data_IF_498841813491
#
_entry.id   IF_498841813491
#
_cell.length_a   1.000
_cell.length_b   1.000
_cell.length_c   1.000
_cell.angle_alpha   90.00
_cell.angle_beta   90.00
_cell.angle_gamma   90.00
#
_symmetry.space_group_name_H-M   'P 1'
#
loop_
_entity.id
_entity.type
_entity.pdbx_description
1 polymer ?
#
# COMPACT_ATOMS: atom_id res chain seq x y z
N UNK A 1 -3.92 12.69 -3.57
CA UNK A 1 -4.59 11.82 -4.69
C UNK A 1 -5.55 12.14 -5.54
N UNK A 2 -5.47 12.28 -6.54
CA UNK A 2 -6.65 12.44 -7.41
C UNK A 2 -6.92 11.18 -7.92
N UNK A 3 -8.34 11.01 -7.72
CA UNK A 3 -9.23 9.99 -8.02
C UNK A 3 -8.80 8.83 -7.66
N UNK A 4 -8.48 8.71 -6.42
CA UNK A 4 -7.67 7.53 -6.14
C UNK A 4 -6.29 7.08 -6.49
N UNK A 5 -5.35 7.77 -6.84
CA UNK A 5 -4.64 7.74 -7.59
C UNK A 5 -3.43 8.10 -6.56
N UNK A 6 -2.30 7.70 -6.18
CA UNK A 6 -0.77 7.70 -5.50
C UNK A 6 -0.39 8.88 -6.51
N UNK A 7 -0.04 10.30 -6.03
CA UNK A 7 1.10 11.09 -6.96
C UNK A 7 2.24 11.29 -5.89
N UNK A 8 2.79 11.92 -6.73
CA UNK A 8 4.23 12.24 -6.05
C UNK A 8 4.51 13.75 -5.69
N UNK A 9 3.55 13.49 -4.04
CA UNK A 9 3.19 14.82 -3.44
C UNK A 9 3.13 14.33 -1.84
N UNK A 10 4.04 15.35 -1.41
CA UNK A 10 4.11 15.70 0.49
C UNK A 10 2.56 14.74 1.45
N UNK A 11 1.42 15.36 0.51
CA UNK A 11 0.52 14.99 1.27
C UNK A 11 0.54 13.33 1.23
N UNK A 12 0.02 13.45 0.06
CA UNK A 12 0.06 11.65 -0.65
C UNK A 12 1.17 10.84 0.60
N UNK A 13 2.02 11.10 0.23
CA UNK A 13 3.15 10.21 1.00
C UNK A 13 3.08 10.21 2.57
N UNK A 14 2.44 11.65 2.81
CA UNK A 14 2.52 12.03 4.60
C UNK A 14 1.14 10.80 4.76
N UNK A 15 0.22 10.02 4.20
CA UNK A 15 -0.96 8.79 4.75
C UNK A 15 -0.03 7.71 4.58
N UNK A 16 0.83 7.49 4.25
CA UNK A 16 1.65 6.01 5.00
C UNK A 16 0.98 5.04 5.23
N UNK A 17 1.13 6.17 6.90
CA UNK A 17 0.73 5.27 8.16
C UNK A 17 -0.75 4.93 8.48
N UNK A 18 -1.34 5.80 7.39
CA UNK A 18 -2.90 5.49 7.44
C UNK A 18 -3.33 4.38 6.26
N UNK A 19 -2.78 4.36 5.41
CA UNK A 19 -2.60 3.10 4.02
C UNK A 19 -2.49 1.99 5.08
N UNK A 20 -1.58 2.18 5.58
CA UNK A 20 -0.70 0.71 6.55
C UNK A 20 -1.97 0.48 7.31
N UNK A 21 -2.45 1.03 8.53
CA UNK A 21 -3.84 0.90 9.14
C UNK A 21 -4.79 0.41 8.25
N UNK A 22 -5.22 0.85 7.42
CA UNK A 22 -6.39 0.71 6.34
C UNK A 22 -6.00 -0.80 5.62
N UNK A 23 -4.49 -0.75 5.59
CA UNK A 23 -4.38 -2.35 4.86
C UNK A 23 -4.66 -3.67 5.74
N UNK A 24 -3.92 -3.29 7.12
CA UNK A 24 -4.68 -4.09 8.20
C UNK A 24 -5.72 -4.44 8.56
N UNK A 25 -6.56 -3.51 7.86
CA UNK A 25 -8.32 -3.50 8.92
C UNK A 25 -8.70 -4.42 7.60
N UNK A 26 -8.56 -3.90 6.31
CA UNK A 26 -8.98 -4.89 5.30
C UNK A 26 -8.65 -6.11 5.50
N UNK A 27 -6.93 -6.59 5.28
CA UNK A 27 -6.76 -7.75 5.55
C UNK A 27 -7.90 -8.54 6.78
N UNK A 28 -8.18 -8.14 8.25
CA UNK A 28 -8.60 -8.39 9.34
C UNK A 28 -10.31 -8.78 8.55
N UNK A 29 -10.59 -8.00 7.82
CA UNK A 29 -12.01 -8.04 7.36
C UNK A 29 -12.45 -9.47 6.53
N UNK A 30 -11.15 -9.34 5.69
CA UNK A 30 -10.89 -10.78 5.05
C UNK A 30 -10.91 -11.84 5.53
N UNK A 31 -10.36 -12.38 6.55
CA UNK A 31 -10.33 -13.03 7.38
C UNK A 31 -11.55 -13.25 8.01
N UNK A 32 -12.00 -12.68 8.56
CA UNK A 32 -13.45 -12.43 9.07
C UNK A 32 -14.48 -12.86 8.13
N UNK A 33 -14.76 -12.57 6.88
CA UNK A 33 -15.30 -12.71 5.81
C UNK A 33 -15.09 -14.36 5.55
N UNK A 34 -13.99 -14.97 5.59
CA UNK A 34 -13.87 -16.28 5.38
C UNK A 34 -14.40 -17.20 6.21
N UNK A 35 -14.16 -16.42 7.73
CA UNK A 35 -14.33 -17.64 8.95
C UNK A 35 -15.91 -17.80 9.05
N UNK A 36 -16.60 -16.68 8.89
CA UNK A 36 -18.35 -16.67 8.81
C UNK A 36 -18.58 -17.03 7.76
N UNK A 37 -17.97 -17.65 6.21
CA UNK A 37 -18.91 -18.31 5.51
C UNK A 37 -18.63 -19.56 5.60
N UNK A 38 -17.62 -19.86 6.25
CA UNK A 38 -17.42 -21.79 6.79
C UNK A 38 -18.52 -22.11 7.42
N UNK A 39 -18.54 -21.07 8.40
CA UNK A 39 -19.77 -21.13 9.66
C UNK A 39 -20.94 -21.63 9.07
N UNK A 40 -21.26 -20.37 7.89
CA UNK A 40 -23.05 -20.55 7.74
C UNK A 40 -23.25 -21.89 6.61
N UNK A 41 -21.92 -22.44 6.00
CA UNK A 41 -22.44 -23.69 5.39
C UNK A 41 -22.62 -25.11 5.64
N UNK A 42 -23.27 -24.93 7.23
CA UNK A 42 -23.57 -25.75 7.97
C UNK A 42 -24.81 -25.90 7.83
N UNK A 43 -25.81 -25.09 7.20
CA UNK A 43 -27.20 -25.09 7.11
C UNK A 43 -27.42 -25.48 5.60
N UNK A 44 -27.67 -26.59 4.98
CA UNK A 44 -28.29 -26.98 3.48
C UNK A 44 -29.83 -26.94 3.53
N UNK A 45 -30.42 -25.57 3.47
CA UNK A 45 -31.50 -25.37 2.44
C UNK A 45 -32.30 -24.14 2.02
N UNK A 46 -32.31 -25.23 0.41
CA UNK A 46 -32.64 -24.66 -0.67
C UNK A 46 -32.57 -22.77 -0.83
N UNK A 47 -31.89 -22.41 -2.38
CA UNK A 47 -31.83 -21.02 -2.60
C UNK A 47 -31.18 -19.65 -2.06
N UNK A 48 -31.33 -20.04 -0.67
CA UNK A 48 -30.46 -19.05 0.31
C UNK A 48 -28.47 -19.52 -0.16
N UNK A 49 -28.37 -20.57 -0.06
CA UNK A 49 -26.95 -20.97 -0.18
C UNK A 49 -25.58 -20.22 -0.85
N UNK A 50 -26.76 -20.05 -2.54
CA UNK A 50 -26.20 -19.48 -3.63
C UNK A 50 -26.45 -17.75 -3.73
N UNK A 51 -27.17 -17.89 -2.76
CA UNK A 51 -27.26 -15.80 -2.79
C UNK A 51 -26.04 -15.54 -1.57
N UNK A 52 -26.06 -16.04 -1.00
CA UNK A 52 -24.99 -16.10 0.28
C UNK A 52 -23.72 -16.66 -0.24
N UNK A 53 -23.37 -17.31 -1.27
CA UNK A 53 -22.21 -17.77 -1.65
C UNK A 53 -21.89 -16.47 -2.75
N UNK A 54 -22.94 -15.99 -3.76
CA UNK A 54 -22.66 -14.67 -4.52
C UNK A 54 -22.16 -13.63 -3.47
N UNK A 55 -22.76 -13.09 -2.48
CA UNK A 55 -22.65 -11.94 -1.48
C UNK A 55 -21.26 -12.18 -1.12
N UNK A 56 -20.71 -13.31 -0.61
CA UNK A 56 -19.60 -13.88 -0.49
C UNK A 56 -18.23 -13.44 -0.88
N UNK A 57 -18.47 -13.89 -2.28
CA UNK A 57 -17.63 -13.58 -3.77
C UNK A 57 -17.19 -11.84 -3.84
N UNK A 58 -18.33 -11.10 -3.96
CA UNK A 58 -18.57 -10.04 -4.02
C UNK A 58 -17.84 -9.51 -3.15
N UNK A 59 -18.20 -9.37 -1.61
CA UNK A 59 -17.40 -8.81 -0.76
C UNK A 59 -16.22 -9.06 -0.86
N UNK A 60 -15.38 -10.52 -0.69
CA UNK A 60 -14.16 -10.96 -1.27
C UNK A 60 -13.27 -10.63 -2.43
N UNK A 61 -13.86 -9.95 -3.40
CA UNK A 61 -13.54 -9.51 -4.75
C UNK A 61 -13.05 -8.16 -4.30
N UNK A 62 -14.25 -7.15 -3.68
CA UNK A 62 -13.94 -5.96 -3.39
C UNK A 62 -13.03 -5.80 -2.22
N UNK A 63 -13.19 -6.40 -1.05
CA UNK A 63 -11.91 -6.61 -0.05
C UNK A 63 -10.30 -6.71 -0.85
N UNK A 64 -10.27 -7.93 -1.40
CA UNK A 64 -9.29 -7.99 -2.52
C UNK A 64 -8.60 -7.14 -2.93
N UNK A 65 -9.41 -6.38 -3.84
CA UNK A 65 -9.32 -5.78 -4.62
C UNK A 65 -8.68 -4.24 -3.98
N UNK A 66 -8.92 -4.03 -2.70
CA UNK A 66 -8.75 -2.87 -1.78
C UNK A 66 -7.52 -3.08 -1.65
N UNK A 67 -7.08 -4.42 -0.88
CA UNK A 67 -6.01 -4.96 -0.08
C UNK A 67 -4.72 -4.61 -1.41
N UNK A 68 -5.18 -5.30 -2.53
CA UNK A 68 -4.07 -5.06 -3.83
C UNK A 68 -3.71 -3.86 -4.00
N UNK A 69 -4.71 -2.41 -4.18
CA UNK A 69 -4.43 -1.61 -4.42
C UNK A 69 -3.75 -0.60 -3.40
N UNK A 70 -4.39 -1.19 -1.75
CA UNK A 70 -3.11 -0.74 -0.23
C UNK A 70 -1.71 -0.93 -0.78
N UNK A 71 -2.05 -2.26 -0.81
CA UNK A 71 -0.16 -2.98 -1.30
C UNK A 71 0.69 -2.39 -1.86
N UNK A 72 0.19 -1.92 -3.05
CA UNK A 72 0.96 -1.20 -4.40
C UNK A 72 1.47 0.30 -4.11
N UNK A 73 -0.18 1.04 -3.59
CA UNK A 73 0.60 2.02 -2.91
C UNK A 73 1.53 2.71 -1.88
N UNK A 74 1.26 1.46 -0.55
CA UNK A 74 2.49 1.54 0.62
C UNK A 74 3.91 1.12 -0.50
N UNK A 75 3.68 -0.03 -1.44
CA UNK A 75 5.33 -0.91 -1.81
C UNK A 75 5.39 0.98 -2.96
N UNK A 76 5.19 1.26 -3.53
CA UNK A 76 5.59 2.77 -4.18
C UNK A 76 6.28 3.41 -3.63
N UNK A 77 5.30 4.19 -2.62
CA UNK A 77 5.98 5.10 -1.92
C UNK A 77 7.54 4.46 -0.64
N UNK A 78 7.33 3.28 -0.34
CA UNK A 78 8.47 2.93 0.24
C UNK A 78 9.71 2.85 -1.09
N UNK A 79 9.56 2.19 -1.84
CA UNK A 79 10.63 2.35 -3.01
C UNK A 79 10.94 3.24 -3.40
N UNK A 80 10.13 4.04 -3.54
CA UNK A 80 10.68 5.99 -4.10
C UNK A 80 11.39 5.90 -2.90
N UNK A 81 11.19 6.04 -1.65
CA UNK A 81 11.70 6.66 -0.44
C UNK A 81 13.45 5.84 -0.73
N UNK A 82 13.53 4.62 -0.54
CA UNK A 82 14.73 3.78 -0.74
C UNK A 82 15.50 4.22 -2.00
N UNK A 83 14.82 4.02 -3.29
CA UNK A 83 15.98 4.40 -4.15
C UNK A 83 16.25 6.30 -3.96
N UNK A 84 15.69 7.05 -3.48
CA UNK A 84 16.05 8.42 -2.99
C UNK A 84 17.09 8.25 -2.36
N UNK A 85 17.84 7.11 -1.40
CA UNK A 85 18.49 7.23 -0.57
C UNK A 85 20.17 7.97 -1.72
N UNK A 86 20.35 6.98 -2.63
CA UNK A 86 21.63 7.64 -3.78
C UNK A 86 21.42 8.67 -3.79
N UNK A 87 20.32 9.51 -4.21
CA UNK A 87 20.13 11.01 -4.96
C UNK A 87 19.95 11.99 -4.36
N UNK A 88 19.10 11.78 -3.14
CA UNK A 88 19.30 13.37 -1.95
C UNK A 88 20.80 13.21 -1.28
N UNK A 89 20.74 14.48 -0.23
CA UNK A 89 21.84 14.32 1.09
C UNK A 89 21.23 13.73 2.18
N UNK A 90 21.91 13.21 2.79
CA UNK A 90 21.68 12.04 3.89
C UNK A 90 20.23 12.64 4.85
N UNK A 91 20.31 14.01 4.99
CA UNK A 91 19.59 14.52 6.18
C UNK A 91 18.28 14.74 5.53
N UNK A 92 17.93 14.67 4.03
CA UNK A 92 16.74 14.49 3.44
C UNK A 92 16.18 13.81 3.57
N UNK A 93 16.87 12.50 3.03
CA UNK A 93 16.82 11.06 3.14
C UNK A 93 16.23 10.54 4.50
N UNK A 94 16.59 11.06 5.82
CA UNK A 94 16.64 10.69 6.85
C UNK A 94 15.02 11.61 7.45
N UNK A 95 14.89 12.66 6.90
CA UNK A 95 13.72 13.39 7.58
C UNK A 95 12.67 13.14 7.40
N UNK A 96 12.65 12.76 5.63
CA UNK A 96 11.39 12.24 4.89
C UNK A 96 11.23 10.38 5.29
N UNK A 97 12.68 9.75 5.25
CA UNK A 97 12.09 8.59 6.06
C UNK A 97 11.48 8.45 6.92
N UNK A 98 11.81 9.50 8.36
CA UNK A 98 11.38 9.41 10.00
C UNK A 98 9.70 9.83 9.45
N UNK A 99 9.60 11.11 8.93
CA UNK A 99 7.94 11.37 8.79
C UNK A 99 7.30 10.91 8.49
N UNK A 100 7.75 10.03 6.93
CA UNK A 100 6.82 9.37 6.16
C UNK A 100 6.40 8.04 6.64
N UNK A 101 7.58 7.30 6.51
CA UNK A 101 7.88 5.38 7.15
C UNK A 101 7.33 5.19 8.25
N UNK A 102 8.06 5.96 9.45
CA UNK A 102 8.31 5.91 10.83
C UNK A 102 7.01 6.57 11.72
N UNK A 103 6.09 7.77 10.58
CA UNK A 103 5.26 8.48 11.12
C UNK A 103 5.58 9.68 12.12
N UNK A 104 6.89 9.97 12.20
CA UNK A 104 7.04 10.57 13.63
C UNK A 104 6.88 12.07 13.38
N UNK A 105 6.37 13.18 14.57
CA UNK A 105 6.52 14.72 14.41
C UNK A 105 7.86 15.38 14.28
N UNK A 106 7.05 16.03 13.33
CA UNK A 106 8.90 16.42 12.76
C UNK A 106 9.62 17.29 14.37
N UNK A 107 9.36 17.68 15.18
CA UNK A 107 10.19 17.93 16.73
C UNK A 107 10.65 17.03 17.18
N UNK A 108 10.24 15.40 17.26
CA UNK A 108 10.63 13.91 17.29
C UNK A 108 12.08 13.94 16.41
N UNK A 109 12.02 14.11 15.22
CA UNK A 109 12.67 14.16 13.73
C UNK A 109 13.99 15.22 14.20
N UNK A 110 13.56 16.47 14.45
CA UNK A 110 14.68 17.26 14.84
C UNK A 110 15.62 17.32 16.16
N UNK A 111 15.32 16.53 17.26
CA UNK A 111 15.55 15.94 18.06
C UNK A 111 16.39 14.86 17.78
N UNK A 112 16.18 14.11 16.60
CA UNK A 112 17.18 13.10 16.37
C UNK A 112 18.31 12.82 15.11
N UNK A 113 17.60 14.17 14.68
CA UNK A 113 18.98 14.52 13.62
C UNK A 113 19.93 15.57 13.14
N UNK A 114 19.43 16.33 14.60
CA UNK A 114 20.11 17.34 15.61
C UNK A 114 20.06 18.96 14.52
N UNK A 115 18.82 18.97 14.09
CA UNK A 115 18.39 19.85 13.00
C UNK A 115 17.37 20.35 13.72
N UNK A 116 16.91 21.92 13.36
CA UNK A 116 15.88 22.34 14.25
C UNK A 116 14.55 22.07 13.36
N UNK A 117 13.24 21.95 13.90
CA UNK A 117 12.11 22.30 13.04
C UNK A 117 11.98 22.79 11.86
N UNK A 118 12.08 23.75 11.51
CA UNK A 118 11.74 24.27 10.29
C UNK A 118 12.70 24.17 9.25
N UNK A 119 14.19 23.30 9.63
CA UNK A 119 14.99 22.68 8.91
C UNK A 119 14.51 20.93 8.54
N UNK A 120 13.75 20.91 9.10
CA UNK A 120 13.50 19.54 8.95
C UNK A 120 12.22 19.61 7.97
N UNK A 121 11.22 20.35 8.32
CA UNK A 121 9.93 20.92 7.23
C UNK A 121 10.65 21.28 6.26
N UNK A 122 11.87 21.80 5.96
CA UNK A 122 12.32 22.21 4.91
C UNK A 122 12.72 21.58 4.40
N UNK A 123 13.57 20.10 4.59
CA UNK A 123 14.06 19.20 3.86
C UNK A 123 12.89 18.60 3.43
N UNK A 124 11.92 17.88 3.85
CA UNK A 124 10.84 17.22 3.47
C UNK A 124 10.15 18.08 2.49
N UNK A 125 10.51 19.05 2.56
CA UNK A 125 10.03 20.12 1.26
C UNK A 125 10.94 20.05 -0.07
N UNK A 126 11.71 20.18 -0.02
CA UNK A 126 12.89 19.78 -0.82
C UNK A 126 13.06 17.98 -1.65
N UNK A 127 12.47 17.69 -0.96
CA UNK A 127 12.35 15.90 -1.47
C UNK A 127 11.13 16.42 -2.33
N UNK A 128 10.29 16.91 -2.11
CA UNK A 128 8.96 16.49 -3.15
C UNK A 128 9.37 17.32 -4.73
N UNK A 129 10.61 18.55 -4.36
CA UNK A 129 10.37 19.38 -5.26
C UNK A 129 12.06 18.91 -6.16
N UNK A 130 12.46 17.63 -5.92
CA UNK A 130 13.68 16.94 -6.46
C UNK A 130 12.96 15.94 -7.58
N UNK A 131 13.60 16.42 -8.93
CA UNK A 131 13.68 15.74 -10.08
C UNK A 131 14.03 14.62 -9.72
N UNK A 132 15.17 13.90 -9.43
CA UNK A 132 15.72 12.49 -9.13
C UNK A 132 14.26 12.18 -8.27
N UNK A 133 13.86 12.40 -7.29
CA UNK A 133 13.05 11.61 -6.61
C UNK A 133 11.81 11.75 -7.27
N UNK A 134 11.82 12.46 -8.16
CA UNK A 134 9.99 12.13 -8.98
C UNK A 134 10.52 11.45 -9.97
N UNK A 135 11.94 11.01 -10.83
CA UNK A 135 11.93 10.23 -11.48
C UNK A 135 11.77 8.68 -10.52
N UNK A 136 12.45 8.32 -9.54
CA UNK A 136 12.31 7.48 -8.58
C UNK A 136 11.19 7.01 -8.63
N UNK A 137 10.05 8.01 -8.06
CA UNK A 137 8.73 7.93 -8.03
C UNK A 137 8.17 6.64 -9.30
N UNK A 138 8.37 7.80 -10.75
CA UNK A 138 8.20 7.12 -11.80
C UNK A 138 8.34 5.49 -12.30
N UNK A 139 9.63 5.48 -11.83
CA UNK A 139 10.81 3.76 -11.67
C UNK A 139 9.50 2.96 -10.37
N UNK A 140 9.51 3.71 -9.16
CA UNK A 140 8.22 2.39 -8.50
C UNK A 140 7.15 2.42 -8.84
N UNK A 141 6.35 3.18 -9.58
CA UNK A 141 5.36 2.71 -10.07
C UNK A 141 5.17 1.64 -11.27
N UNK A 142 6.26 1.64 -12.10
CA UNK A 142 6.69 0.62 -13.12
C UNK A 142 6.91 -0.43 -12.52
N UNK A 143 7.50 -0.76 -11.57
CA UNK A 143 8.11 -1.82 -10.47
C UNK A 143 6.96 -2.44 -9.86
N UNK A 144 5.63 -1.50 -9.44
CA UNK A 144 4.94 -2.18 -9.09
C UNK A 144 3.85 -2.46 -10.02
N UNK A 145 3.49 -1.98 -11.03
CA UNK A 145 2.94 -2.68 -12.31
C UNK A 145 3.40 -3.94 -12.64
N UNK A 146 4.32 -4.13 -13.06
CA UNK A 146 5.58 -5.56 -13.35
C UNK A 146 4.98 -6.45 -12.51
N UNK A 147 5.29 -6.19 -10.99
CA UNK A 147 4.61 -7.18 -9.61
C UNK A 147 2.96 -7.77 -10.01
N UNK A 148 2.58 -6.87 -10.21
CA UNK A 148 0.89 -7.09 -10.13
C UNK A 148 0.96 -8.09 -11.78
N UNK A 149 1.57 -7.98 -12.46
CA UNK A 149 1.26 -8.92 -14.29
C UNK A 149 1.86 -10.40 -13.58
N UNK A 150 2.86 -10.47 -12.78
CA UNK A 150 3.13 -11.46 -12.43
C UNK A 150 2.68 -12.27 -11.58
N UNK A 151 2.32 -11.41 -10.34
CA UNK A 151 0.90 -12.15 -9.27
C UNK A 151 -0.07 -12.96 -9.83
N UNK A 152 -0.62 -11.96 -11.22
CA UNK A 152 -2.19 -12.15 -12.04
C UNK A 152 -1.68 -13.34 -12.65
N UNK A 153 -0.24 -14.34 -13.30
CA UNK A 153 0.06 -15.18 -14.37
C UNK A 153 0.02 -16.16 -13.12
N UNK A 154 0.99 -16.19 -12.41
CA UNK A 154 0.77 -17.39 -11.52
C UNK A 154 -0.39 -17.80 -10.81
N UNK A 155 -1.35 -17.02 -10.46
CA UNK A 155 -2.84 -17.60 -10.21
C UNK A 155 -3.44 -17.82 -11.02
N UNK A 156 -3.08 -17.54 -12.43
CA UNK A 156 -4.04 -18.19 -13.60
C UNK A 156 -3.03 -19.60 -13.68
N UNK A 157 -2.28 -19.91 -13.74
CA UNK A 157 -1.45 -20.80 -14.49
C UNK A 157 -2.21 -22.14 -12.90
N UNK A 158 -1.88 -21.88 -11.83
CA UNK A 158 -2.56 -22.60 -10.56
C UNK A 158 -4.21 -22.69 -10.78
N UNK A 159 -5.06 -22.27 -11.14
CA UNK A 159 -6.12 -22.48 -11.79
C UNK A 159 -6.02 -23.50 -12.86
N UNK A 160 -5.13 -23.34 -13.74
CA UNK A 160 -5.20 -24.32 -15.24
C UNK A 160 -5.04 -25.65 -14.66
N UNK A 161 -3.86 -25.80 -13.82
CA UNK A 161 -3.54 -26.80 -13.18
C UNK A 161 -4.76 -27.81 -12.34
N UNK A 162 -5.62 -27.18 -12.07
CA UNK A 162 -6.76 -27.80 -10.73
C UNK A 162 -8.02 -27.87 -12.27
N UNK A 163 -8.00 -27.70 -12.97
CA UNK A 163 -8.46 -28.43 -13.88
C UNK A 163 -8.65 -29.17 -14.89
N UNK A 164 -7.32 -30.12 -14.73
CA UNK A 164 -7.15 -31.12 -15.78
C UNK A 164 -6.58 -32.79 -14.83
N UNK A 165 -7.17 -32.72 -14.09
CA UNK A 165 -7.22 -34.05 -13.18
C UNK A 165 -8.46 -34.18 -12.75
#
# INVERSE_FOLDING_TARGET
>A
MINGNLEFTKADFMQFRDLETSLEWHIIQLKELKENYKIQKVNPGMNIAYMQKNVYECNKASLEENISNLTMKLFVIRRTITMCKECVEEKIYLAVSMAVIDGMPYRTISDKISYSTPQVSRYISQFFKNLECHKAFLKAKEEAVQLCFCMKKETNETQSERHET
#
